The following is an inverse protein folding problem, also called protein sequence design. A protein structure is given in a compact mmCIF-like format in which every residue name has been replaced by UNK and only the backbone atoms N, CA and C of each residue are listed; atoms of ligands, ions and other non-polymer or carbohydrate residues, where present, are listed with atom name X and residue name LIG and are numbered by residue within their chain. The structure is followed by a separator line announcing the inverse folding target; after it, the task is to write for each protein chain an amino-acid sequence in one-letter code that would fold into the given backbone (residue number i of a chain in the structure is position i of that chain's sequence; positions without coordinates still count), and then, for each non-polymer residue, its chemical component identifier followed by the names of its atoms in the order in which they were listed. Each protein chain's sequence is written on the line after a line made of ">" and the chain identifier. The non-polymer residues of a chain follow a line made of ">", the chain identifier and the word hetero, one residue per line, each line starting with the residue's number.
data_IF_461100648390
#
_entry.id   IF_461100648390
#
_cell.length_a   1.000
_cell.length_b   1.000
_cell.length_c   1.000
_cell.angle_alpha   90.00
_cell.angle_beta   90.00
_cell.angle_gamma   90.00
#
_symmetry.space_group_name_H-M   'P 1'
#
loop_
_entity.id
_entity.type
_entity.pdbx_description
1 polymer ?
#
# COMPACT_ATOMS: atom_id res chain seq x y z
N UNK A 1 -20.38 -7.97 13.45
CA UNK A 1 -19.47 -6.75 13.97
C UNK A 1 -18.17 -7.18 14.23
N UNK A 2 -17.65 -7.79 15.14
CA UNK A 2 -16.59 -8.25 15.68
C UNK A 2 -15.65 -8.47 14.28
N UNK A 3 -15.98 -9.54 13.44
CA UNK A 3 -15.52 -9.45 11.92
C UNK A 3 -15.02 -8.11 11.35
N UNK A 4 -16.49 -7.63 11.34
CA UNK A 4 -15.87 -6.02 10.63
C UNK A 4 -14.95 -5.33 11.06
N UNK A 5 -14.95 -5.10 12.37
CA UNK A 5 -14.35 -4.36 13.64
C UNK A 5 -13.15 -5.20 13.33
N UNK A 6 -12.21 -6.18 13.74
CA UNK A 6 -11.23 -6.92 13.18
C UNK A 6 -10.99 -6.40 11.93
N UNK A 7 -11.20 -6.42 11.10
CA UNK A 7 -10.75 -6.19 9.34
C UNK A 7 -10.63 -4.85 9.18
N UNK A 8 -11.05 -3.96 9.73
CA UNK A 8 -10.90 -2.15 10.03
C UNK A 8 -9.57 -1.95 10.87
N UNK A 9 -9.56 -2.59 11.88
CA UNK A 9 -8.31 -2.43 12.75
C UNK A 9 -7.11 -3.06 11.63
N UNK A 10 -7.30 -4.32 11.60
CA UNK A 10 -6.48 -4.52 10.82
C UNK A 10 -5.58 -3.50 9.87
N UNK A 11 -6.93 -3.00 8.93
CA UNK A 11 -6.56 -2.31 7.91
C UNK A 11 -5.64 -0.80 8.40
N UNK A 12 -6.33 -0.13 9.78
CA UNK A 12 -5.63 1.24 10.33
C UNK A 12 -4.43 0.86 10.66
N UNK A 13 -4.17 -0.24 11.16
CA UNK A 13 -2.59 -0.36 11.57
C UNK A 13 -1.92 -0.68 10.41
N UNK A 14 -2.47 -1.32 9.65
CA UNK A 14 -1.01 -1.03 8.26
C UNK A 14 -0.86 -0.35 7.73
N UNK A 15 -1.93 1.13 7.87
CA UNK A 15 -2.03 2.38 7.27
C UNK A 15 -1.06 3.41 7.96
N UNK A 16 -1.18 3.24 9.59
CA UNK A 16 -0.80 4.13 10.31
C UNK A 16 0.72 3.21 10.63
N UNK A 17 1.47 1.90 10.09
CA UNK A 17 2.27 1.50 10.62
C UNK A 17 3.96 2.50 9.38
N UNK A 18 4.70 2.77 10.58
CA UNK A 18 5.77 3.33 9.82
C UNK A 18 6.77 2.32 9.31
N UNK A 19 7.73 2.07 8.12
CA UNK A 19 8.67 1.32 7.89
C UNK A 19 9.94 1.32 9.10
N UNK A 20 10.73 1.14 9.61
CA UNK A 20 11.82 0.92 10.00
C UNK A 20 13.15 1.78 8.99
N UNK A 21 12.29 1.47 7.45
CA UNK A 21 13.73 1.20 6.27
C UNK A 21 13.39 2.66 5.63
N UNK A 22 12.94 4.23 5.90
CA UNK A 22 13.05 4.93 5.27
C UNK A 22 11.62 5.45 5.18
N UNK A 23 11.06 5.14 6.08
CA UNK A 23 9.27 5.25 5.39
C UNK A 23 8.76 5.07 4.27
N UNK A 24 9.37 4.69 3.24
CA UNK A 24 8.87 4.34 1.67
C UNK A 24 7.84 4.17 1.86
N UNK A 25 6.92 3.46 2.38
CA UNK A 25 5.61 3.03 2.48
C UNK A 25 4.59 4.29 1.70
N UNK A 26 3.93 3.97 0.93
CA UNK A 26 3.19 5.05 0.60
C UNK A 26 1.43 4.32 0.91
N UNK A 27 0.53 4.34 1.84
CA UNK A 27 -0.17 3.96 1.66
C UNK A 27 -1.67 4.81 1.88
N UNK A 28 -3.02 5.08 1.24
CA UNK A 28 -3.64 6.09 1.12
C UNK A 28 -5.53 5.28 1.33
N UNK A 29 -5.36 4.53 1.03
CA UNK A 29 -6.68 3.98 0.96
C UNK A 29 -6.82 2.10 0.81
N UNK A 30 -7.34 1.44 1.15
CA UNK A 30 -7.70 0.27 -0.21
C UNK A 30 -7.16 -0.06 -1.65
N UNK A 31 -8.07 1.15 -1.85
CA UNK A 31 -7.46 0.87 -3.70
C UNK A 31 -7.26 2.90 -4.04
N UNK A 32 -6.58 2.94 -4.36
CA UNK A 32 -5.79 4.53 -4.72
C UNK A 32 -5.30 4.05 -5.80
N UNK A 33 -5.34 5.50 -6.81
CA UNK A 33 -4.27 5.66 -7.79
C UNK A 33 -3.03 6.78 -7.09
N UNK A 34 -1.80 6.48 -7.55
CA UNK A 34 -1.02 8.15 -7.12
C UNK A 34 -0.67 8.77 -8.17
N UNK A 35 -0.78 9.45 -8.86
CA UNK A 35 -0.22 10.26 -9.75
C UNK A 35 1.10 10.90 -9.38
N UNK A 36 2.40 10.96 -10.33
CA UNK A 36 3.59 11.91 -10.31
C UNK A 36 3.38 12.54 -11.68
N UNK A 37 3.32 13.55 -11.57
CA UNK A 37 3.46 14.52 -12.81
C UNK A 37 4.85 15.69 -12.71
N UNK A 38 5.71 15.22 -13.58
CA UNK A 38 6.84 16.09 -13.70
C UNK A 38 6.37 17.28 -15.56
N UNK A 39 6.07 18.17 -14.51
CA UNK A 39 5.61 19.38 -15.72
C UNK A 39 6.71 19.55 -17.21
N UNK A 40 7.80 19.97 -16.16
CA UNK A 40 9.41 20.27 -16.76
C UNK A 40 9.35 19.43 -18.09
N UNK A 41 9.27 17.99 -17.71
CA UNK A 41 9.49 17.06 -18.98
C UNK A 41 8.43 16.27 -19.49
N UNK A 42 7.04 17.02 -19.14
CA UNK A 42 6.24 16.45 -19.67
C UNK A 42 6.35 15.22 -19.82
N UNK A 43 6.11 14.57 -18.13
CA UNK A 43 5.88 13.29 -17.90
C UNK A 43 5.07 12.98 -16.87
N UNK A 44 3.96 11.82 -16.94
CA UNK A 44 3.21 11.20 -15.95
C UNK A 44 3.44 9.89 -15.41
N UNK A 45 3.15 9.70 -14.12
CA UNK A 45 3.42 8.27 -13.62
C UNK A 45 2.38 7.94 -12.99
N UNK A 46 1.07 6.60 -13.46
CA UNK A 46 0.52 6.54 -12.44
C UNK A 46 0.81 5.45 -11.65
N UNK A 47 0.48 5.28 -10.42
CA UNK A 47 0.78 4.19 -9.68
C UNK A 47 -0.66 3.32 -9.25
N UNK A 48 -0.67 2.30 -9.82
CA UNK A 48 -2.08 2.01 -9.31
C UNK A 48 -2.05 0.57 -8.08
N UNK A 49 -2.56 0.78 -6.79
CA UNK A 49 -2.75 0.07 -5.75
C UNK A 49 -3.02 -1.06 -5.96
N UNK A 50 -2.73 -2.68 -6.15
CA UNK A 50 -2.99 -3.54 -6.23
C UNK A 50 -2.87 -4.40 -4.73
N UNK A 51 -4.25 -4.04 -3.79
CA UNK A 51 -3.95 -5.09 -2.57
C UNK A 51 -4.06 -6.44 -3.09
N UNK A 52 -3.20 -7.67 -3.14
CA UNK A 52 -3.38 -8.81 -3.57
C UNK A 52 -4.00 -10.00 -2.51
N UNK A 53 -3.81 -9.28 -1.40
CA UNK A 53 -3.88 -9.90 0.07
C UNK A 53 -3.00 -10.90 0.22
N UNK A 54 -2.98 -11.35 1.65
CA UNK A 54 -1.56 -12.00 1.96
C UNK A 54 -0.48 -12.50 1.63
N UNK A 55 0.53 -11.16 1.91
CA UNK A 55 2.29 -11.27 1.21
C UNK A 55 2.60 -12.85 0.92
N UNK A 56 2.12 -14.25 1.00
CA UNK A 56 2.32 -15.33 1.39
C UNK A 56 2.40 -16.10 -0.01
N UNK A 57 0.89 -15.54 -0.35
CA UNK A 57 0.45 -16.01 -1.64
C UNK A 57 0.35 -15.61 -3.26
N UNK A 58 1.39 -14.47 -3.35
CA UNK A 58 1.72 -13.88 -4.30
C UNK A 58 2.71 -14.82 -4.97
N UNK A 59 2.58 -14.84 -6.34
CA UNK A 59 3.57 -15.87 -7.36
C UNK A 59 4.70 -14.25 -7.84
N UNK A 60 4.70 -13.20 -7.21
CA UNK A 60 5.71 -12.22 -7.64
C UNK A 60 6.96 -12.18 -6.55
N UNK A 61 7.65 -11.88 -6.59
CA UNK A 61 8.51 -11.44 -5.47
C UNK A 61 8.62 -9.83 -4.89
N UNK A 62 7.35 -9.69 -4.00
CA UNK A 62 7.44 -8.97 -3.02
C UNK A 62 7.99 -8.60 -1.97
N UNK A 63 8.92 -7.53 -2.14
CA UNK A 63 9.75 -7.03 -0.47
C UNK A 63 8.13 -6.98 0.68
N UNK A 64 8.14 -8.11 1.48
CA UNK A 64 7.22 -8.09 2.38
C UNK A 64 7.97 -6.60 3.41
N UNK A 65 6.86 -5.93 3.70
CA UNK A 65 7.49 -4.93 4.51
C UNK A 65 6.42 -5.23 5.98
N UNK A 66 5.81 -6.07 6.10
CA UNK A 66 5.00 -6.51 7.02
C UNK A 66 4.79 -7.50 7.56
N UNK A 67 6.11 -8.45 7.29
CA UNK A 67 6.24 -9.27 8.28
C UNK A 67 6.97 -9.06 9.20
#
# INVERSE_FOLDING_TARGET
>A
DELITALENKFKWQLEYTSPNDDHRVRKDHFYVYTIEDTDYGVSIDIFNVDSGDAGIHAAPQVCYQC
#
